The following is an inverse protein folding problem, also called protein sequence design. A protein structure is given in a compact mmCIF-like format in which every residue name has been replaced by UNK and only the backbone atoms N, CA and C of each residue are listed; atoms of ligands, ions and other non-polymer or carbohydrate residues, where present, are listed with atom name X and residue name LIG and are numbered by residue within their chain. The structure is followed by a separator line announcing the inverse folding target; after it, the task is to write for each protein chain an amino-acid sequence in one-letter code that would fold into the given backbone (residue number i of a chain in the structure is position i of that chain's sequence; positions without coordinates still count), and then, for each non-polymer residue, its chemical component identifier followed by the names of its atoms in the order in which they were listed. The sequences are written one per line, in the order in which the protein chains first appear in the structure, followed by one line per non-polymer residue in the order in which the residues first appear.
data_IF_350059858241
#
_entry.id   IF_350059858241
#
_cell.length_a   1.000
_cell.length_b   1.000
_cell.length_c   1.000
_cell.angle_alpha   90.00
_cell.angle_beta   90.00
_cell.angle_gamma   90.00
#
_symmetry.space_group_name_H-M   'P 1'
#
loop_
_entity.id
_entity.type
_entity.pdbx_description
1 polymer ?
#
# COMPACT_ATOMS: atom_id res chain seq x y z
N UNK A 1 -11.47 18.50 2.81
CA UNK A 1 -11.12 18.42 1.47
C UNK A 1 -10.13 17.68 1.41
N UNK A 2 -9.92 17.04 0.21
CA UNK A 2 -8.71 15.96 -0.24
C UNK A 2 -7.23 16.38 0.47
N UNK A 3 -7.07 17.83 -0.15
CA UNK A 3 -5.57 18.38 0.44
C UNK A 3 -5.62 18.20 2.04
N UNK A 4 -6.96 18.72 2.73
CA UNK A 4 -7.01 19.17 4.05
C UNK A 4 -6.91 17.60 4.93
N UNK A 5 -7.10 16.51 4.13
CA UNK A 5 -7.04 15.57 4.68
C UNK A 5 -5.12 15.01 4.51
N UNK A 6 -5.01 15.52 3.61
CA UNK A 6 -3.15 14.51 3.04
C UNK A 6 -2.65 15.54 3.89
N UNK A 7 -2.57 16.81 4.25
CA UNK A 7 -1.85 17.75 5.36
C UNK A 7 -2.03 17.53 6.38
N UNK A 8 -3.53 16.63 6.77
CA UNK A 8 -3.68 16.35 8.23
C UNK A 8 -3.09 15.15 8.40
N UNK A 9 -2.97 14.04 7.99
CA UNK A 9 -2.33 12.72 7.54
C UNK A 9 -0.60 13.20 7.94
N UNK A 10 -0.49 13.86 6.98
CA UNK A 10 1.22 14.14 6.87
C UNK A 10 1.49 14.62 7.94
N UNK A 11 0.84 16.07 8.41
CA UNK A 11 1.28 16.29 10.01
C UNK A 11 1.30 15.52 11.15
N UNK A 12 0.30 14.55 11.28
CA UNK A 12 0.28 13.45 11.85
C UNK A 12 1.61 12.31 12.11
N UNK A 13 1.79 12.17 10.64
CA UNK A 13 3.14 11.44 10.41
C UNK A 13 4.31 11.65 10.84
N UNK A 14 4.43 12.93 11.09
CA UNK A 14 5.67 14.01 11.04
C UNK A 14 5.77 13.93 12.53
N UNK A 15 4.57 14.33 13.22
CA UNK A 15 4.63 14.70 14.96
C UNK A 15 5.19 13.07 15.53
N UNK A 16 4.25 11.87 15.17
CA UNK A 16 4.93 10.63 15.89
C UNK A 16 5.95 10.54 15.23
N UNK A 17 6.59 10.65 14.00
CA UNK A 17 7.89 10.53 13.57
C UNK A 17 9.08 11.11 14.94
N UNK A 18 8.76 12.63 14.67
CA UNK A 18 9.67 13.27 15.99
C UNK A 18 9.67 12.94 17.50
N UNK A 19 8.09 12.70 17.40
CA UNK A 19 8.16 12.00 19.14
C UNK A 19 9.05 10.75 19.46
N UNK A 20 8.95 10.05 18.11
CA UNK A 20 10.12 8.64 18.45
C UNK A 20 11.43 8.74 18.69
N UNK A 21 11.94 10.31 17.52
CA UNK A 21 12.94 10.17 17.81
C UNK A 21 13.56 10.90 19.02
N UNK A 22 12.44 12.09 19.10
CA UNK A 22 12.80 12.73 20.50
C UNK A 22 13.02 11.91 21.92
N UNK A 23 12.46 10.55 22.00
CA UNK A 23 11.93 9.64 22.93
C UNK A 23 13.63 8.61 22.97
N UNK A 24 14.84 8.74 22.05
CA UNK A 24 15.74 8.00 21.63
C UNK A 24 15.05 6.54 21.01
N UNK A 25 14.32 6.68 20.23
CA UNK A 25 14.00 5.07 19.40
C UNK A 25 13.21 4.16 20.68
N UNK A 26 12.80 5.03 21.61
CA UNK A 26 11.93 3.73 22.77
C UNK A 26 10.52 3.29 22.16
N UNK A 27 9.63 2.31 22.19
CA UNK A 27 8.57 2.36 22.39
C UNK A 27 7.57 2.67 23.51
N UNK A 28 6.42 3.86 23.17
CA UNK A 28 5.51 4.10 23.77
C UNK A 28 4.41 3.75 22.59
N UNK A 29 2.99 3.90 23.34
CA UNK A 29 1.86 3.28 23.54
C UNK A 29 1.16 3.67 21.76
N UNK A 30 1.94 4.59 21.23
CA UNK A 30 1.23 5.03 19.82
C UNK A 30 2.33 5.37 18.85
N UNK A 31 3.18 4.79 18.61
CA UNK A 31 4.63 4.68 17.90
C UNK A 31 4.06 3.96 16.37
N UNK A 32 2.89 4.46 16.05
CA UNK A 32 2.56 3.46 14.63
C UNK A 32 2.06 4.52 13.78
N UNK A 33 1.65 4.03 12.07
CA UNK A 33 1.19 4.44 11.00
C UNK A 33 0.33 3.56 10.62
N UNK A 34 -0.36 3.33 10.12
CA UNK A 34 -1.28 2.24 9.40
C UNK A 34 -2.47 2.75 8.77
N UNK A 35 -2.53 2.31 7.44
CA UNK A 35 -3.41 3.05 6.74
C UNK A 35 -4.29 1.94 5.66
N UNK A 36 -5.25 1.63 5.79
CA UNK A 36 -6.24 1.31 5.14
C UNK A 36 -6.80 2.44 3.54
N UNK A 37 -5.93 1.89 2.13
CA UNK A 37 -6.56 2.89 1.40
C UNK A 37 -6.29 2.19 -0.14
N UNK A 38 -7.53 2.26 -1.07
CA UNK A 38 -7.14 1.82 -1.99
C UNK A 38 -5.59 1.83 -3.07
N UNK A 39 -5.28 3.32 -2.69
CA UNK A 39 -3.76 4.09 -3.27
C UNK A 39 -3.15 4.25 -2.23
N UNK A 40 -1.74 4.13 -1.86
CA UNK A 40 -1.02 4.61 -0.73
C UNK A 40 -0.34 5.97 -0.87
N UNK A 41 -0.39 6.57 -2.14
CA UNK A 41 -0.06 7.87 -2.70
C UNK A 41 -1.26 8.58 -2.93
N UNK A 42 -2.82 8.05 -2.22
CA UNK A 42 -3.84 8.96 -2.55
C UNK A 42 -4.34 9.46 -3.76
N UNK A 43 -3.49 9.15 -4.82
CA UNK A 43 -4.26 10.14 -5.92
C UNK A 43 -3.24 11.16 -6.26
N UNK A 44 -1.88 11.37 -5.04
CA UNK A 44 -1.16 12.78 -5.20
C UNK A 44 -0.10 12.65 -6.25
N UNK A 45 -0.37 11.76 -7.38
CA UNK A 45 0.54 11.67 -8.63
C UNK A 45 -0.11 12.74 -9.37
N UNK A 46 -1.36 12.72 -8.93
CA UNK A 46 -2.45 13.91 -10.14
C UNK A 46 -1.46 15.80 -9.91
N UNK A 47 -0.90 15.67 -8.40
CA UNK A 47 -0.66 16.59 -8.05
C UNK A 47 1.03 16.72 -7.76
N UNK A 48 1.63 16.27 -8.74
CA UNK A 48 3.20 15.84 -8.34
C UNK A 48 4.37 17.42 -8.12
N UNK A 49 3.43 18.59 -8.82
CA UNK A 49 4.41 19.98 -8.00
C UNK A 49 4.10 20.03 -7.21
N UNK A 50 2.69 19.36 -6.13
CA UNK A 50 2.59 20.55 -5.04
C UNK A 50 3.08 19.83 -4.04
N UNK A 51 3.73 20.93 -2.95
CA UNK A 51 3.89 20.79 -1.98
C UNK A 51 4.16 19.52 -0.67
N UNK A 52 2.40 19.36 -0.92
CA UNK A 52 2.11 18.57 0.31
C UNK A 52 2.02 17.22 -0.21
N UNK A 53 2.41 16.86 -1.68
CA UNK A 53 2.47 15.59 -2.36
C UNK A 53 4.56 14.94 -2.13
N UNK A 54 5.53 15.92 -1.88
CA UNK A 54 6.34 15.85 -2.15
C UNK A 54 6.57 15.66 -0.16
N UNK A 55 5.92 16.19 0.38
CA UNK A 55 6.13 16.54 2.09
C UNK A 55 5.17 15.15 2.60
N UNK A 56 3.97 14.47 2.10
CA UNK A 56 3.31 13.44 2.43
C UNK A 56 4.56 12.16 2.16
N UNK A 57 4.84 11.83 1.44
CA UNK A 57 6.37 10.93 0.59
C UNK A 57 7.26 11.20 1.56
N UNK A 58 7.77 12.34 1.44
CA UNK A 58 8.74 12.21 3.00
C UNK A 58 8.67 11.77 4.04
N UNK A 59 7.32 12.36 4.71
CA UNK A 59 6.70 11.51 5.82
C UNK A 59 6.69 10.50 5.95
N UNK A 60 6.06 9.14 5.21
CA UNK A 60 6.33 7.97 4.60
C UNK A 60 7.65 7.52 5.09
N UNK A 61 8.96 7.99 4.18
CA UNK A 61 9.77 7.42 3.78
C UNK A 61 10.69 7.74 5.73
N UNK A 62 10.28 8.74 6.29
CA UNK A 62 10.53 9.02 7.65
C UNK A 62 10.22 7.62 8.63
N UNK A 63 8.93 7.50 8.48
CA UNK A 63 8.10 6.39 9.11
C UNK A 63 9.05 5.03 8.66
N UNK A 64 9.24 4.34 7.71
CA UNK A 64 9.58 3.81 7.14
C UNK A 64 11.13 3.75 7.87
N UNK A 65 12.12 4.42 7.75
CA UNK A 65 13.19 4.19 8.30
C UNK A 65 12.98 4.09 9.69
N UNK A 66 12.21 4.67 10.36
CA UNK A 66 11.94 4.75 11.85
C UNK A 66 11.62 2.82 12.37
N UNK A 67 10.97 2.23 11.29
CA UNK A 67 10.99 0.87 11.33
C UNK A 67 12.05 -0.26 11.06
N UNK A 68 13.13 0.58 10.38
CA UNK A 68 14.62 0.08 10.39
C UNK A 68 15.01 0.24 11.71
N UNK A 69 15.05 1.25 11.83
CA UNK A 69 15.74 1.53 13.14
C UNK A 69 15.53 0.71 14.89
N UNK A 70 14.04 0.43 14.42
CA UNK A 70 13.10 0.08 15.42
C UNK A 70 13.13 -1.64 15.46
N UNK A 71 13.78 -1.63 14.45
CA UNK A 71 14.09 -3.36 14.24
C UNK A 71 15.48 -3.72 14.18
N UNK A 72 16.27 -3.18 14.54
CA UNK A 72 17.81 -3.31 15.04
C UNK A 72 18.21 -3.65 16.44
N UNK A 73 17.34 -3.58 17.33
CA UNK A 73 17.68 -3.53 18.61
C UNK A 73 16.92 -4.90 19.55
N UNK A 74 16.62 -5.67 18.60
CA UNK A 74 16.46 -7.10 19.58
C UNK A 74 15.08 -6.83 20.39
N UNK A 75 14.47 -5.96 20.40
CA UNK A 75 13.52 -5.75 21.54
C UNK A 75 12.12 -4.62 21.10
N UNK A 76 11.20 -5.85 20.96
CA UNK A 76 9.85 -5.58 20.21
C UNK A 76 9.63 -4.21 19.04
N UNK A 77 8.26 -4.37 18.21
CA UNK A 77 8.22 -3.48 16.94
C UNK A 77 8.09 -2.20 17.86
N UNK A 78 8.88 -1.12 17.78
CA UNK A 78 8.79 -0.11 18.81
C UNK A 78 8.28 0.83 18.00
N UNK A 79 8.08 0.70 16.95
CA UNK A 79 7.31 2.18 15.76
C UNK A 79 7.17 1.21 14.72
N UNK A 80 5.79 0.92 14.41
CA UNK A 80 5.01 0.41 13.07
C UNK A 80 4.79 0.93 11.97
N UNK A 81 4.95 0.68 10.94
CA UNK A 81 4.03 1.11 9.38
C UNK A 81 3.84 0.08 8.85
N UNK A 82 1.85 -0.16 8.90
CA UNK A 82 1.66 -0.89 7.91
C UNK A 82 0.63 -0.08 7.51
N UNK A 83 0.50 -0.85 5.96
CA UNK A 83 -0.12 -0.36 4.75
C UNK A 83 -0.88 -1.32 4.53
N UNK A 84 -2.04 -1.40 4.39
CA UNK A 84 -3.17 -2.49 3.38
C UNK A 84 -4.09 -1.67 2.10
N UNK A 85 -3.46 -1.76 1.52
CA UNK A 85 -3.55 -1.35 -0.21
C UNK A 85 -4.35 -2.26 -1.48
N UNK A 86 -4.70 -1.77 -2.18
CA UNK A 86 -4.82 -2.35 -3.37
C UNK A 86 -3.84 -2.75 -4.03
N UNK A 87 -3.70 -3.99 -4.84
CA UNK A 87 -3.04 -4.97 -5.74
C UNK A 87 -3.05 -4.00 -6.83
N UNK A 88 -2.39 -4.60 -8.07
CA UNK A 88 -1.79 -3.80 -9.57
C UNK A 88 -3.10 -3.16 -10.18
N UNK A 89 -3.89 -4.57 -10.19
CA UNK A 89 -5.07 -4.66 -10.59
C UNK A 89 -6.07 -3.63 -10.66
N UNK A 90 -6.32 -3.09 -8.75
CA UNK A 90 -7.17 -2.56 -8.19
C UNK A 90 -6.69 -1.17 -8.19
N UNK A 91 -5.21 -0.98 -8.20
CA UNK A 91 -4.55 0.79 -8.26
C UNK A 91 -4.72 0.80 -10.05
N UNK A 92 -4.53 -0.07 -10.78
CA UNK A 92 -4.57 0.20 -12.30
C UNK A 92 -6.37 0.60 -12.41
N UNK A 93 -7.65 0.13 -11.95
CA UNK A 93 -8.73 0.29 -12.27
C UNK A 93 -8.91 1.63 -11.62
N UNK A 94 -8.18 1.55 -10.34
CA UNK A 94 -8.26 3.41 -9.81
C UNK A 94 -8.29 4.56 -10.56
N UNK A 95 -6.82 4.16 -11.44
CA UNK A 95 -6.14 5.18 -11.84
C UNK A 95 -6.86 5.52 -12.83
N UNK A 96 -7.34 4.06 -14.14
CA UNK A 96 -8.24 4.43 -15.51
C UNK A 96 -9.62 5.50 -14.45
N UNK A 97 -10.24 4.78 -13.97
CA UNK A 97 -11.37 5.97 -13.25
C UNK A 97 -11.17 7.15 -13.06
N UNK A 98 -10.07 7.06 -12.67
CA UNK A 98 -9.34 8.71 -12.35
C UNK A 98 -8.87 9.54 -13.42
N UNK A 99 -8.35 9.24 -14.70
CA UNK A 99 -7.40 9.62 -15.53
C UNK A 99 -8.73 9.52 -16.73
N UNK A 100 -9.25 8.90 -16.64
CA UNK A 100 -10.65 8.85 -17.64
C UNK A 100 -11.79 9.86 -17.85
N UNK A 101 -11.93 10.12 -16.53
CA UNK A 101 -12.77 11.84 -16.12
C UNK A 101 -11.62 12.84 -16.75
N UNK A 102 -10.28 12.76 -17.02
CA UNK A 102 -9.57 14.31 -17.85
C UNK A 102 -9.22 13.99 -18.58
N UNK A 103 -9.90 13.41 -19.30
CA UNK A 103 -9.27 13.13 -20.88
C UNK A 103 -8.03 12.93 -21.26
N UNK A 104 -7.25 12.32 -19.83
CA UNK A 104 -5.87 11.66 -20.70
C UNK A 104 -5.81 10.21 -20.74
N UNK A 105 -4.55 9.86 -21.86
CA UNK A 105 -4.29 8.61 -22.49
C UNK A 105 -3.94 8.06 -21.65
N UNK A 106 -3.58 6.56 -21.98
CA UNK A 106 -3.61 5.42 -21.06
C UNK A 106 -2.59 5.41 -20.50
N UNK A 107 -1.15 5.78 -21.44
CA UNK A 107 0.28 6.30 -21.00
C UNK A 107 0.29 6.75 -19.27
N UNK A 108 -0.73 7.45 -18.95
CA UNK A 108 -0.87 8.50 -17.90
C UNK A 108 -1.03 7.43 -16.82
N UNK A 109 -2.16 6.48 -16.99
CA UNK A 109 -2.70 5.27 -16.40
C UNK A 109 -1.70 4.76 -15.40
N UNK A 110 -0.58 3.56 -16.06
CA UNK A 110 0.75 3.04 -16.45
C UNK A 110 1.69 4.03 -15.53
N UNK A 111 1.94 5.00 -16.12
CA UNK A 111 2.81 6.06 -15.52
C UNK A 111 2.55 6.33 -13.64
N UNK A 112 1.16 6.19 -13.80
CA UNK A 112 0.79 6.65 -12.14
C UNK A 112 0.90 5.09 -11.50
N UNK A 113 0.38 3.76 -12.18
CA UNK A 113 0.70 3.00 -11.49
C UNK A 113 2.08 2.22 -10.98
N UNK A 114 3.24 2.55 -12.12
CA UNK A 114 4.48 2.32 -11.40
C UNK A 114 4.90 3.26 -10.71
N UNK A 115 4.91 4.68 -10.92
CA UNK A 115 5.08 5.49 -9.65
C UNK A 115 4.35 5.50 -8.13
N UNK A 116 3.45 4.69 -8.63
CA UNK A 116 2.79 3.98 -7.34
C UNK A 116 3.33 2.91 -6.50
N UNK A 117 3.93 1.80 -7.24
CA UNK A 117 4.67 0.82 -7.01
C UNK A 117 6.25 1.01 -6.84
N UNK A 118 6.58 1.74 -7.04
CA UNK A 118 7.93 1.99 -7.14
C UNK A 118 8.21 3.04 -5.55
N UNK A 119 6.79 3.76 -5.16
CA UNK A 119 6.89 4.28 -3.70
C UNK A 119 6.66 2.94 -3.03
N UNK A 120 6.01 2.30 -2.62
CA UNK A 120 6.00 1.16 -2.22
C UNK A 120 7.09 0.07 -1.70
N UNK A 121 7.78 0.36 -2.77
CA UNK A 121 9.21 -0.83 -3.40
C UNK A 121 9.64 0.23 -2.25
N UNK A 122 10.14 1.42 -2.10
CA UNK A 122 11.11 2.58 -1.65
C UNK A 122 10.81 2.30 -0.19
N UNK A 123 9.56 2.51 0.16
CA UNK A 123 9.07 1.70 1.59
C UNK A 123 9.99 0.81 2.21
N UNK A 124 9.26 -0.12 1.07
CA UNK A 124 10.08 -1.32 1.60
C UNK A 124 11.53 -1.52 1.92
N UNK A 125 12.11 -1.35 1.04
CA UNK A 125 13.45 -1.40 0.70
C UNK A 125 14.19 0.15 2.24
N UNK A 126 13.68 1.11 2.06
CA UNK A 126 14.00 1.60 3.79
C UNK A 126 13.35 1.11 4.80
N UNK A 127 12.65 0.43 5.28
CA UNK A 127 11.70 0.09 6.31
C UNK A 127 13.06 -1.72 6.72
N UNK A 128 12.46 -2.19 5.45
CA UNK A 128 13.17 -3.75 5.67
C UNK A 128 14.53 -4.03 5.16
N UNK A 129 15.18 -2.89 4.82
CA UNK A 129 17.28 -3.41 4.29
C UNK A 129 17.11 -4.50 3.00
N UNK A 130 16.39 -4.72 2.71
CA UNK A 130 16.35 -5.60 0.88
C UNK A 130 15.50 -4.99 0.10
N UNK A 131 15.04 -5.91 -0.80
CA UNK A 131 14.16 -5.55 -1.77
C UNK A 131 12.67 -6.24 -1.17
N UNK A 132 11.59 -5.28 -1.93
CA UNK A 132 9.94 -6.02 -1.43
C UNK A 132 9.71 -5.41 0.19
N UNK A 133 8.37 -5.30 -0.20
CA UNK A 133 7.79 -4.92 1.07
C UNK A 133 6.68 -5.60 1.89
N UNK A 134 6.93 -6.95 1.59
CA UNK A 134 6.62 -7.73 2.49
C UNK A 134 7.07 -7.47 4.24
N UNK A 135 5.30 -7.45 4.99
CA UNK A 135 5.33 -6.90 6.47
C UNK A 135 5.41 -5.77 6.55
N UNK A 136 5.17 -4.62 5.66
CA UNK A 136 5.14 -3.11 5.64
C UNK A 136 3.86 -2.99 4.53
N UNK A 137 3.72 -3.34 3.64
CA UNK A 137 2.61 -2.89 2.95
C UNK A 137 1.85 -4.53 2.28
N UNK A 138 0.67 -4.92 2.67
CA UNK A 138 -0.43 -5.84 2.00
C UNK A 138 -1.08 -5.19 1.19
N UNK A 139 -0.96 -6.45 -0.17
CA UNK A 139 -1.86 -5.76 -1.26
C UNK A 139 -2.80 -6.78 -1.17
N UNK A 140 -4.49 -5.88 -1.64
CA UNK A 140 -5.67 -6.69 -1.84
C UNK A 140 -6.05 -6.80 -2.77
N UNK A 141 -6.96 -7.19 -3.13
CA UNK A 141 -7.83 -7.20 -4.54
C UNK A 141 -9.13 -6.66 -4.80
N UNK A 142 -9.38 -6.62 -2.59
CA UNK A 142 -10.81 -5.33 -2.54
C UNK A 142 -10.22 -4.44 -1.43
N UNK A 143 -10.79 -3.17 -1.44
CA UNK A 143 -10.52 -2.40 -0.25
C UNK A 143 -12.01 -1.75 0.21
N UNK A 144 -12.24 -1.48 1.28
CA UNK A 144 -13.45 -1.20 2.03
C UNK A 144 -13.41 0.11 1.69
N UNK A 145 -14.99 0.66 0.87
CA UNK A 145 -15.53 1.69 0.75
C UNK A 145 -14.84 2.98 1.36
N UNK A 146 -15.14 2.61 2.65
CA UNK A 146 -14.44 3.42 4.02
C UNK A 146 -13.34 3.00 4.60
N UNK A 147 -12.33 4.31 3.91
CA UNK A 147 -10.82 3.90 4.00
C UNK A 147 -10.51 4.35 5.67
N UNK A 148 -9.36 4.15 6.21
CA UNK A 148 -8.85 4.75 7.08
C UNK A 148 -7.03 4.85 7.02
N UNK A 149 -6.81 6.34 8.15
CA UNK A 149 -5.47 5.82 8.67
C UNK A 149 -5.27 5.80 10.12
N UNK A 150 -4.60 5.42 10.85
CA UNK A 150 -4.09 5.78 12.55
C UNK A 150 -2.97 5.68 12.30
N UNK A 151 -2.79 6.96 12.61
CA UNK A 151 -1.20 7.68 12.74
C UNK A 151 -1.37 8.46 14.52
N UNK A 152 -0.71 7.47 14.90
CA UNK A 152 -0.50 7.75 16.42
C UNK A 152 -1.47 7.12 17.34
N UNK A 153 -2.13 8.50 17.79
CA UNK A 153 -3.38 8.34 18.55
C UNK A 153 -4.76 9.11 17.76
N UNK A 154 -4.83 9.37 16.42
CA UNK A 154 -5.61 9.81 15.92
C UNK A 154 -5.84 8.65 14.28
N UNK A 155 -7.47 8.77 14.35
CA UNK A 155 -7.93 8.36 13.19
C UNK A 155 -8.36 9.24 11.94
N UNK A 156 -7.85 9.20 11.09
CA UNK A 156 -8.66 9.34 9.71
C UNK A 156 -9.52 8.69 8.93
N UNK A 157 -10.80 8.94 9.04
CA UNK A 157 -11.87 8.14 7.96
C UNK A 157 -11.87 8.79 6.87
N UNK A 158 -11.96 8.41 5.21
CA UNK A 158 -12.46 9.17 4.62
C UNK A 158 -12.62 7.93 3.45
N UNK A 159 -13.33 8.65 2.24
CA UNK A 159 -13.90 7.79 1.47
C UNK A 159 -13.21 8.51 0.41
N UNK A 160 -12.40 7.45 -1.03
CA UNK A 160 -11.72 8.04 -2.53
C UNK A 160 -13.06 7.54 -3.07
N UNK A 161 -13.84 8.39 -3.35
CA UNK A 161 -14.45 8.19 -4.66
C UNK A 161 -14.32 9.40 -5.65
N UNK A 162 -14.60 8.97 -6.74
CA UNK A 162 -14.19 9.19 -7.94
C UNK A 162 -15.48 9.70 -8.95
N UNK A 163 -16.18 10.55 -8.22
CA UNK A 163 -17.26 10.64 -9.03
C UNK A 163 -16.85 11.96 -10.34
N UNK A 164 -16.31 11.52 -11.21
CA UNK A 164 -15.81 12.23 -12.26
C UNK A 164 -14.68 12.97 -11.95
N UNK A 165 -14.49 14.30 -12.64
CA UNK A 165 -13.47 14.78 -12.81
C UNK A 165 -12.11 15.25 -11.89
N UNK A 166 -12.59 15.09 -10.08
CA UNK A 166 -12.00 15.23 -8.98
C UNK A 166 -12.37 14.08 -8.22
N UNK A 167 -11.30 13.86 -7.58
CA UNK A 167 -11.00 13.37 -6.71
C UNK A 167 -11.49 13.94 -5.13
N UNK A 168 -12.90 13.44 -5.19
CA UNK A 168 -13.47 14.22 -4.05
C UNK A 168 -13.31 13.12 -2.55
N UNK A 169 -12.28 13.63 -1.81
CA UNK A 169 -12.32 12.49 -0.44
C UNK A 169 -13.52 13.62 0.49
N UNK A 170 -14.53 12.32 -0.12
CA UNK A 170 -15.79 12.65 0.76
C UNK A 170 -15.75 12.23 2.46
N UNK A 171 -16.89 12.74 3.38
CA UNK A 171 -16.26 12.39 4.40
C UNK A 171 -15.13 12.46 5.63
N UNK A 172 -14.45 13.62 5.90
CA UNK A 172 -13.40 13.00 6.42
C UNK A 172 -13.33 13.47 8.11
N UNK A 173 -13.25 12.51 8.66
CA UNK A 173 -13.26 12.75 10.26
C UNK A 173 -12.45 12.67 10.86
N UNK A 174 -11.62 13.62 11.75
CA UNK A 174 -10.91 13.30 12.90
C UNK A 174 -11.03 13.17 13.93
N UNK A 175 -10.15 12.41 14.59
CA UNK A 175 -10.85 11.73 15.97
C UNK A 175 -9.75 10.92 16.96
N UNK A 176 -9.27 11.39 17.71
CA UNK A 176 -8.67 12.29 18.50
C UNK A 176 -8.99 11.12 20.11
N UNK A 177 -9.44 9.77 19.72
CA UNK A 177 -10.04 9.33 20.92
C UNK A 177 -9.70 7.63 21.34
N UNK A 178 -8.69 7.17 22.49
CA UNK A 178 -8.10 6.12 22.47
C UNK A 178 -8.88 4.86 22.03
N UNK A 179 -9.90 4.64 22.78
CA UNK A 179 -10.66 3.55 22.32
C UNK A 179 -11.50 3.65 21.13
N UNK A 180 -11.23 4.51 20.21
CA UNK A 180 -11.77 4.70 18.85
C UNK A 180 -10.42 4.76 17.77
N UNK A 181 -9.30 5.20 18.34
CA UNK A 181 -8.01 3.98 17.60
C UNK A 181 -7.41 2.75 17.84
N UNK A 182 -7.94 2.15 18.93
CA UNK A 182 -7.84 0.55 19.07
C UNK A 182 -8.59 0.20 18.65
N UNK A 183 -9.82 0.56 18.37
CA UNK A 183 -10.58 -0.68 17.74
C UNK A 183 -10.21 -0.52 15.84
N UNK A 184 -10.27 0.90 15.77
CA UNK A 184 -9.29 0.85 14.35
C UNK A 184 -8.35 -0.04 14.01
N UNK A 185 -7.46 -0.04 15.00
CA UNK A 185 -6.38 -1.00 15.08
C UNK A 185 -6.77 -2.60 14.89
N UNK A 186 -7.44 -3.18 15.66
CA UNK A 186 -8.13 -4.27 15.85
C UNK A 186 -8.97 -4.27 14.32
N UNK A 187 -9.60 -3.47 13.53
CA UNK A 187 -9.99 -3.31 12.19
C UNK A 187 -9.34 -3.41 11.41
N UNK A 188 -7.67 -2.62 11.22
CA UNK A 188 -7.20 -3.22 10.24
C UNK A 188 -6.20 -4.92 10.49
N UNK A 189 -6.44 -4.92 11.90
CA UNK A 189 -5.55 -6.10 12.16
C UNK A 189 -6.91 -7.64 11.38
N UNK A 190 -7.81 -6.91 12.15
CA UNK A 190 -8.41 -8.26 10.94
C UNK A 190 -8.80 -8.22 9.54
N UNK A 191 -8.85 -7.05 8.84
CA UNK A 191 -9.00 -6.53 7.28
C UNK A 191 -7.62 -7.64 7.28
N UNK A 192 -6.57 -7.56 7.89
CA UNK A 192 -5.03 -8.17 7.35
C UNK A 192 -4.80 -9.81 6.86
N UNK A 193 -5.91 -10.04 8.35
CA UNK A 193 -5.99 -11.22 8.45
C UNK A 193 -6.86 -12.08 7.82
N UNK A 194 -7.71 -11.20 6.99
CA UNK A 194 -8.29 -11.86 5.67
C UNK A 194 -7.91 -11.93 5.23
N UNK A 195 -7.22 -11.37 4.32
CA UNK A 195 -6.65 -10.98 2.96
C UNK A 195 -5.94 -12.07 3.13
N UNK A 196 -4.92 -12.19 4.20
CA UNK A 196 -3.82 -13.44 4.15
C UNK A 196 -4.51 -14.98 4.41
N UNK A 197 -5.83 -14.89 4.36
CA UNK A 197 -6.73 -16.35 4.08
C UNK A 197 -7.20 -16.17 3.15
N UNK A 198 -7.63 -15.03 2.35
CA UNK A 198 -8.01 -15.21 1.07
C UNK A 198 -6.85 -15.53 -0.36
N UNK A 199 -5.41 -15.67 0.18
CA UNK A 199 -4.66 -15.60 -0.55
C UNK A 199 -4.31 -17.03 -1.19
N UNK A 200 -4.25 -17.74 0.71
CA UNK A 200 -4.01 -19.04 0.74
C UNK A 200 -5.31 -19.97 -0.02
N UNK A 201 -6.03 -19.27 0.15
CA UNK A 201 -7.36 -20.18 -0.55
C UNK A 201 -7.32 -20.44 -2.26
N UNK A 202 -6.14 -20.28 -2.80
CA UNK A 202 -5.71 -20.57 -4.07
C UNK A 202 -5.15 -21.78 -4.28
N UNK A 203 -5.76 -22.70 -4.85
CA UNK A 203 -5.10 -23.91 -4.90
C UNK A 203 -3.88 -23.58 -5.82
N UNK A 204 -2.83 -24.43 -5.91
CA UNK A 204 -1.99 -24.35 -7.11
C UNK A 204 -2.33 -24.94 -8.26
N UNK A 205 -2.12 -24.17 -9.53
CA UNK A 205 -2.62 -24.43 -10.85
C UNK A 205 -2.07 -26.25 -11.12
N UNK A 206 -2.68 -26.49 -11.61
CA UNK A 206 -2.56 -28.13 -12.18
C UNK A 206 -1.32 -27.98 -12.75
N UNK A 207 -0.21 -28.76 -12.51
CA UNK A 207 1.12 -28.91 -13.62
C UNK A 207 0.39 -29.18 -15.18
N UNK A 208 0.69 -28.25 -16.14
CA UNK A 208 0.54 -28.83 -17.65
C UNK A 208 0.96 -30.06 -17.86
N UNK A 209 -0.20 -30.61 -18.61
CA UNK A 209 0.51 -32.04 -18.91
C UNK A 209 1.85 -32.21 -19.82
N UNK A 210 2.72 -33.40 -19.23
CA UNK A 210 3.76 -33.83 -19.69
C UNK A 210 3.52 -34.58 -20.73
N UNK A 211 3.83 -33.21 -21.83
CA UNK A 211 4.10 -33.70 -23.84
C UNK A 211 5.40 -34.90 -23.52
N UNK A 212 4.85 -35.96 -23.36
CA UNK A 212 5.57 -37.05 -23.58
C UNK A 212 6.03 -36.97 -25.04
N UNK A 213 6.92 -36.29 -25.38
CA UNK A 213 7.66 -36.49 -26.75
C UNK A 213 7.73 -38.08 -27.62
N UNK A 214 6.52 -38.31 -28.51
CA UNK A 214 6.69 -39.94 -28.78
C UNK A 214 7.47 -39.63 -30.42
N UNK A 215 8.72 -39.70 -29.62
CA UNK A 215 9.70 -39.74 -31.24
C UNK A 215 9.04 -41.23 -31.98
N UNK A 216 8.63 -41.45 -32.59
CA UNK A 216 8.21 -42.22 -33.24
C UNK A 216 8.35 -42.21 -35.15
N UNK A 217 9.45 -42.13 -35.28
CA UNK A 217 9.66 -42.87 -36.95
C UNK A 217 8.87 -42.52 -38.76
N UNK A 218 9.81 -41.75 -39.35
CA UNK A 218 10.07 -42.63 -40.52
C UNK A 218 11.18 -42.08 -41.15
N UNK A 219 12.16 -42.86 -41.73
CA UNK A 219 13.18 -42.84 -42.83
C UNK A 219 12.81 -44.17 -43.08
N UNK A 220 12.02 -44.87 -43.71
CA UNK A 220 11.63 -45.05 -45.21
C UNK A 220 12.76 -46.35 -46.02
N UNK A 221 12.10 -47.18 -46.18
CA UNK A 221 12.21 -48.29 -47.22
C UNK A 221 13.09 -47.77 -48.58
N UNK A 222 14.34 -48.11 -49.15
CA UNK A 222 15.12 -47.74 -50.19
C UNK A 222 16.36 -48.56 -50.09
N UNK A 223 17.04 -50.11 -49.81
CA UNK A 223 17.30 -50.27 -51.21
C UNK A 223 17.41 -51.56 -51.09
N UNK A 224 16.55 -52.41 -51.56
CA UNK A 224 16.86 -54.02 -52.22
C UNK A 224 16.64 -54.02 -53.88
N UNK A 225 17.83 -53.94 -54.49
CA UNK A 225 17.94 -54.56 -55.54
C UNK A 225 19.21 -54.77 -56.05
#
# INVERSE_FOLDING_TARGET
SFQALIIGITEQIKLVNADFQSHNFNAREYHRVLIVTTNPRFGLLSFPDKEFTRDFAHAMQDAADNVKISRRGNADNKFMLEILCGDEETLNQFHQTFYKATDVGDNRVKDATDATKDFIDDLGHRALGKPGHDGIVFEVNEILKTQFAVVGNVVFEFMMETPGLQTEIHQTRRIREKVVCDRFRDLFDLLKQLSEHNHRAVPPEPEPPVQQNQSAEILASQTEH
#
